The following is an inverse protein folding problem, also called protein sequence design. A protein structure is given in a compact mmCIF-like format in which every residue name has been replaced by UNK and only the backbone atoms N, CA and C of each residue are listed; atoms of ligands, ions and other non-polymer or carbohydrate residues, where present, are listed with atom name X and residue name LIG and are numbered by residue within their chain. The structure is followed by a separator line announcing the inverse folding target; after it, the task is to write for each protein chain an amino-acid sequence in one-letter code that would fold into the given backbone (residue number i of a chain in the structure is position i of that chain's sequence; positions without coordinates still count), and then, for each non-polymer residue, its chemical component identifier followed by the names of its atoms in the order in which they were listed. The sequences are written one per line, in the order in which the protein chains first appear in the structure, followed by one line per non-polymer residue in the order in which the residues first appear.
data_IF_354601377649
#
_entry.id   IF_354601377649
#
_cell.length_a   1.000
_cell.length_b   1.000
_cell.length_c   1.000
_cell.angle_alpha   90.00
_cell.angle_beta   90.00
_cell.angle_gamma   90.00
#
_symmetry.space_group_name_H-M   'P 1'
#
loop_
_entity.id
_entity.type
_entity.pdbx_description
1 polymer ?
#
# COMPACT_ATOMS: atom_id res chain seq x y z
N UNK A 1 12.97 22.73 11.23
CA UNK A 1 12.33 23.90 10.14
C UNK A 1 12.21 22.65 9.19
N UNK A 2 10.69 23.07 8.94
CA UNK A 2 9.83 22.09 7.82
C UNK A 2 10.28 22.24 6.80
N UNK A 3 10.87 20.82 6.32
CA UNK A 3 10.56 20.98 4.71
C UNK A 3 9.54 21.13 3.90
N UNK A 4 9.30 21.07 2.84
CA UNK A 4 8.89 21.16 1.65
C UNK A 4 8.59 20.54 0.44
N UNK A 5 8.76 19.42 -0.28
CA UNK A 5 8.56 18.93 -1.28
C UNK A 5 7.82 19.93 -2.51
N UNK A 6 8.09 20.17 -3.90
CA UNK A 6 7.57 21.18 -4.20
C UNK A 6 7.98 20.49 -5.63
N UNK A 7 7.08 20.91 -6.87
CA UNK A 7 6.74 20.45 -7.54
C UNK A 7 6.51 21.92 -8.74
N UNK A 8 7.74 21.72 -9.67
CA UNK A 8 7.41 23.56 -10.45
C UNK A 8 8.51 23.08 -11.91
N UNK A 9 7.55 24.00 -12.62
CA UNK A 9 8.32 24.26 -13.79
C UNK A 9 9.23 25.03 -13.45
N UNK A 10 10.31 25.49 -14.67
CA UNK A 10 11.33 26.28 -14.49
C UNK A 10 11.11 27.32 -16.06
N UNK A 11 11.92 28.37 -16.03
CA UNK A 11 11.97 28.85 -16.73
C UNK A 11 12.27 28.50 -18.62
N UNK A 12 12.99 27.67 -18.45
CA UNK A 12 12.68 26.14 -19.55
C UNK A 12 11.77 25.31 -20.32
N UNK A 13 10.72 25.55 -19.45
CA UNK A 13 9.64 24.76 -19.64
C UNK A 13 9.74 23.16 -18.91
N UNK A 14 11.03 22.57 -17.98
CA UNK A 14 11.70 21.75 -17.22
C UNK A 14 10.52 21.34 -15.98
N UNK A 15 10.17 20.32 -15.79
CA UNK A 15 9.52 19.90 -14.42
C UNK A 15 10.68 19.57 -13.18
N UNK A 16 10.61 20.47 -12.64
CA UNK A 16 11.88 20.25 -11.60
C UNK A 16 10.94 19.56 -10.14
N UNK A 17 11.16 18.48 -9.40
CA UNK A 17 10.55 18.73 -8.02
C UNK A 17 12.46 18.03 -7.33
N UNK A 18 12.30 18.79 -6.32
CA UNK A 18 12.87 19.01 -5.39
C UNK A 18 12.11 19.44 -4.11
N UNK A 19 12.58 19.33 -2.68
CA UNK A 19 12.70 19.76 -1.51
C UNK A 19 13.40 21.08 -1.50
N UNK A 20 12.03 21.64 -0.50
CA UNK A 20 13.07 22.86 -0.04
C UNK A 20 12.28 23.13 1.26
N UNK A 21 13.16 23.83 2.38
CA UNK A 21 12.96 23.96 3.79
C UNK A 21 12.55 25.63 3.47
N UNK A 22 10.84 25.81 4.43
CA UNK A 22 10.35 27.06 4.45
C UNK A 22 9.78 26.59 6.04
N UNK A 23 9.45 28.14 6.67
CA UNK A 23 8.46 28.35 7.23
C UNK A 23 7.14 27.60 7.37
N UNK A 24 6.59 28.07 5.91
CA UNK A 24 5.64 28.09 6.03
C UNK A 24 5.17 27.83 4.13
N UNK A 25 3.87 27.13 3.42
CA UNK A 25 3.97 27.21 2.16
C UNK A 25 3.87 28.55 1.40
N UNK A 26 3.67 29.59 2.02
CA UNK A 26 4.31 30.76 0.91
C UNK A 26 5.43 30.92 1.04
N UNK A 27 6.39 31.11 2.49
CA UNK A 27 7.66 31.32 2.22
C UNK A 27 8.66 30.57 1.00
N UNK A 28 7.73 28.91 1.11
CA UNK A 28 8.14 28.33 0.14
C UNK A 28 7.90 28.66 -1.57
N UNK A 29 6.49 29.21 -1.72
CA UNK A 29 6.38 29.40 -3.14
C UNK A 29 7.34 30.69 -3.35
N UNK A 30 7.29 31.64 -2.37
CA UNK A 30 8.51 33.00 -2.73
C UNK A 30 9.90 32.59 -2.60
N UNK A 31 10.38 31.54 -2.16
CA UNK A 31 11.44 31.09 -2.13
C UNK A 31 11.76 30.40 -3.91
N UNK A 32 10.93 29.74 -4.08
CA UNK A 32 10.79 29.15 -5.77
C UNK A 32 10.72 30.08 -6.80
N UNK A 33 9.73 31.34 -6.52
CA UNK A 33 9.91 32.27 -7.38
C UNK A 33 10.63 32.93 -7.87
N UNK A 34 11.81 33.13 -6.44
CA UNK A 34 13.09 34.08 -6.27
C UNK A 34 14.25 32.94 -7.23
N UNK A 35 14.25 31.82 -7.26
CA UNK A 35 14.62 30.48 -8.04
C UNK A 35 14.25 30.68 -9.51
N UNK A 36 13.31 31.43 -9.93
CA UNK A 36 12.90 31.31 -11.15
C UNK A 36 11.91 29.88 -11.28
N UNK A 37 11.45 29.08 -10.38
CA UNK A 37 10.42 28.54 -10.71
C UNK A 37 9.22 28.34 -10.46
N UNK A 38 8.23 28.20 -11.14
CA UNK A 38 6.78 28.76 -11.19
C UNK A 38 6.19 27.53 -10.23
N UNK A 39 5.67 27.61 -8.85
CA UNK A 39 5.68 26.43 -8.37
C UNK A 39 3.93 25.73 -8.85
N UNK A 40 3.74 24.26 -9.36
CA UNK A 40 2.42 23.83 -9.37
C UNK A 40 1.91 23.28 -8.48
N UNK A 41 3.02 22.13 -7.29
CA UNK A 41 2.44 22.36 -5.84
C UNK A 41 3.34 21.91 -5.60
N UNK A 42 3.16 22.52 -3.67
CA UNK A 42 3.63 22.38 -2.78
C UNK A 42 3.56 21.55 -1.95
N UNK A 43 3.58 20.61 -0.88
CA UNK A 43 3.52 19.59 -0.30
C UNK A 43 4.71 19.56 1.12
N UNK A 44 3.66 19.77 2.04
CA UNK A 44 4.43 19.69 3.50
C UNK A 44 5.48 17.82 3.50
N UNK A 45 6.65 18.29 3.74
CA UNK A 45 7.55 16.93 4.09
C UNK A 45 7.66 17.30 5.62
N UNK A 46 6.72 16.62 6.05
CA UNK A 46 6.36 16.11 7.75
C UNK A 46 7.96 15.36 7.94
N UNK A 47 8.71 15.91 8.26
CA UNK A 47 10.08 15.00 9.25
C UNK A 47 9.52 14.89 10.58
N UNK A 48 9.29 13.49 10.56
CA UNK A 48 9.12 12.57 11.30
C UNK A 48 8.03 11.18 10.87
N UNK A 49 8.26 10.03 10.25
CA UNK A 49 7.79 9.05 10.10
C UNK A 49 8.52 8.39 8.65
N UNK A 50 8.37 7.62 8.57
CA UNK A 50 9.43 6.16 7.48
C UNK A 50 8.85 6.94 5.83
N UNK A 51 9.75 6.91 5.16
CA UNK A 51 9.36 6.47 3.54
C UNK A 51 8.65 5.93 3.23
N UNK A 52 7.48 5.93 3.18
CA UNK A 52 6.03 5.20 2.94
C UNK A 52 4.89 5.86 2.23
N UNK A 53 5.39 7.04 1.81
CA UNK A 53 4.03 8.56 1.44
C UNK A 53 4.01 7.66 -0.46
N UNK A 54 4.66 7.15 -0.75
CA UNK A 54 4.41 6.75 -2.28
C UNK A 54 3.11 5.43 -2.05
N UNK A 55 2.18 5.66 -0.74
CA UNK A 55 1.07 4.49 -1.17
C UNK A 55 0.30 5.02 -2.07
N UNK A 56 0.00 5.19 -3.27
CA UNK A 56 0.03 4.14 -4.27
C UNK A 56 -1.64 4.60 -4.57
N UNK A 57 -1.80 5.74 -5.82
CA UNK A 57 -3.01 6.17 -5.79
C UNK A 57 -3.09 5.29 -6.78
N UNK A 58 -2.27 3.68 -7.60
CA UNK A 58 -2.70 2.69 -7.85
C UNK A 58 -3.16 1.84 -7.29
N UNK A 59 -2.70 1.73 -6.16
CA UNK A 59 -3.46 0.55 -5.23
C UNK A 59 -4.69 1.16 -4.39
N UNK A 60 -5.25 2.46 -4.56
CA UNK A 60 -6.34 3.04 -4.47
C UNK A 60 -7.55 2.92 -5.56
N UNK A 61 -7.20 2.96 -6.50
CA UNK A 61 -7.64 2.74 -8.01
C UNK A 61 -7.97 1.05 -8.22
N UNK A 62 -7.19 0.19 -7.88
CA UNK A 62 -6.92 -1.33 -7.55
C UNK A 62 -8.43 -1.67 -6.67
N UNK A 63 -9.49 -1.55 -6.74
CA UNK A 63 -10.54 -1.69 -6.11
C UNK A 63 -11.01 -3.04 -5.07
N UNK A 64 -10.09 -3.57 -4.44
CA UNK A 64 -9.89 -4.44 -3.65
C UNK A 64 -10.59 -5.93 -3.71
N UNK A 65 -10.58 -6.21 -4.84
CA UNK A 65 -11.52 -6.99 -5.72
C UNK A 65 -10.61 -7.92 -6.30
N UNK A 66 -10.70 -9.27 -5.60
CA UNK A 66 -9.67 -10.29 -6.37
C UNK A 66 -10.43 -10.94 -7.42
N UNK A 67 -9.68 -11.46 -8.49
CA UNK A 67 -10.37 -11.94 -9.60
C UNK A 67 -10.97 -13.64 -9.22
N UNK A 68 -12.03 -14.06 -9.61
CA UNK A 68 -12.43 -15.62 -9.37
C UNK A 68 -11.68 -16.63 -10.16
N UNK A 69 -10.66 -16.41 -10.57
CA UNK A 69 -9.38 -17.17 -11.23
C UNK A 69 -8.67 -17.07 -9.90
N UNK A 70 -8.16 -16.13 -9.16
CA UNK A 70 -7.35 -16.00 -8.00
C UNK A 70 -7.87 -16.41 -7.21
N UNK A 71 -8.92 -16.36 -7.20
CA UNK A 71 -9.83 -17.56 -5.81
C UNK A 71 -9.37 -19.12 -5.64
N UNK A 72 -10.08 -19.21 -7.15
CA UNK A 72 -10.05 -20.90 -7.25
C UNK A 72 -8.80 -21.47 -7.23
N UNK A 73 -7.40 -20.18 -7.49
CA UNK A 73 -6.08 -20.73 -7.17
C UNK A 73 -5.73 -20.79 -5.98
N UNK A 74 -5.71 -19.61 -4.89
CA UNK A 74 -5.82 -19.66 -3.48
C UNK A 74 -6.56 -21.02 -2.73
N UNK A 75 -8.14 -21.35 -3.16
CA UNK A 75 -8.60 -22.38 -2.79
C UNK A 75 -7.70 -23.61 -3.03
N UNK A 76 -7.38 -23.87 -3.95
CA UNK A 76 -6.72 -25.08 -5.01
C UNK A 76 -5.25 -25.42 -3.93
N UNK A 77 -4.95 -24.30 -3.86
CA UNK A 77 -3.04 -24.29 -3.53
C UNK A 77 -3.36 -24.51 -1.46
N UNK A 78 -4.60 -23.73 -0.69
CA UNK A 78 -4.76 -23.56 0.72
C UNK A 78 -4.99 -25.56 0.86
N UNK A 79 -6.02 -25.81 -0.10
CA UNK A 79 -6.19 -27.18 0.51
C UNK A 79 -5.43 -28.55 -0.04
N UNK A 80 -4.38 -27.71 -1.28
CA UNK A 80 -2.96 -29.24 -1.03
C UNK A 80 -2.05 -28.94 0.22
N UNK A 81 -1.90 -27.62 0.89
CA UNK A 81 -1.11 -27.10 1.90
C UNK A 81 -2.11 -27.67 2.69
N UNK A 82 -2.96 -27.56 2.91
CA UNK A 82 -3.85 -28.04 4.34
C UNK A 82 -3.91 -30.11 4.07
N UNK A 83 -3.90 -30.77 2.93
CA UNK A 83 -3.63 -32.02 3.09
C UNK A 83 -2.55 -32.64 3.56
N UNK A 84 -1.32 -31.93 3.35
CA UNK A 84 -0.04 -32.58 2.85
C UNK A 84 0.53 -32.26 4.31
N UNK A 85 -0.09 -31.85 5.49
CA UNK A 85 0.12 -31.06 6.90
C UNK A 85 1.07 -30.32 7.13
N UNK A 86 0.95 -29.31 6.11
CA UNK A 86 2.20 -28.17 5.92
C UNK A 86 0.87 -27.31 6.93
N UNK A 87 1.87 -26.82 8.49
CA UNK A 87 1.26 -25.84 9.14
C UNK A 87 0.78 -24.78 8.48
N UNK A 88 -0.72 -24.43 8.73
CA UNK A 88 -1.77 -23.21 8.57
C UNK A 88 -0.96 -21.75 8.33
N UNK A 89 0.04 -21.23 9.11
CA UNK A 89 1.14 -20.47 9.36
C UNK A 89 2.04 -20.36 8.03
N UNK A 90 2.44 -21.62 7.80
CA UNK A 90 3.84 -21.92 6.62
C UNK A 90 2.65 -21.54 5.68
N UNK A 91 1.51 -21.97 5.25
CA UNK A 91 0.92 -22.31 4.68
C UNK A 91 0.67 -20.76 3.80
N UNK A 92 0.07 -19.69 4.56
CA UNK A 92 -0.18 -18.60 4.53
C UNK A 92 0.79 -17.81 3.86
N UNK A 93 1.91 -18.02 4.45
CA UNK A 93 2.98 -16.82 4.52
C UNK A 93 3.62 -17.70 2.71
N UNK A 94 3.32 -18.49 2.60
CA UNK A 94 3.92 -19.05 1.06
C UNK A 94 2.84 -18.96 0.13
N UNK A 95 1.68 -18.52 0.64
CA UNK A 95 0.70 -17.98 -0.30
C UNK A 95 0.76 -16.53 -0.86
N UNK A 96 1.20 -15.76 0.59
CA UNK A 96 1.26 -14.06 0.50
C UNK A 96 2.44 -14.11 -0.64
N UNK A 97 3.61 -14.86 -0.67
CA UNK A 97 4.61 -15.17 -1.99
C UNK A 97 3.99 -15.45 -3.37
N UNK A 98 3.43 -16.11 -3.39
CA UNK A 98 2.77 -16.60 -4.51
C UNK A 98 1.02 -16.14 -5.08
N UNK A 99 0.67 -14.63 -4.18
CA UNK A 99 -0.59 -14.30 -5.13
C UNK A 99 0.08 -12.97 -5.96
N UNK A 100 -0.67 -12.77 -6.79
CA UNK A 100 -0.84 -12.12 -7.96
C UNK A 100 -1.11 -10.82 -7.55
N UNK A 101 -2.27 -10.81 -7.17
CA UNK A 101 -3.33 -9.31 -6.50
C UNK A 101 -2.58 -8.88 -5.33
N UNK A 102 -2.28 -7.52 -5.19
CA UNK A 102 -1.61 -6.82 -4.22
C UNK A 102 -3.19 -6.93 -2.94
N UNK A 103 -4.31 -6.36 -3.46
CA UNK A 103 -5.09 -6.63 -2.24
C UNK A 103 -5.32 -8.41 -1.96
N UNK A 104 -5.10 -9.40 -2.30
CA UNK A 104 -5.26 -10.80 -1.90
C UNK A 104 -3.68 -10.70 -0.90
N UNK A 105 -2.86 -10.25 -1.05
CA UNK A 105 -1.54 -10.51 -0.50
C UNK A 105 -1.35 -9.10 0.82
N UNK A 106 -2.41 -8.55 0.88
CA UNK A 106 -2.70 -7.81 2.37
C UNK A 106 -3.49 -8.31 2.81
N UNK A 107 -4.41 -8.59 2.13
CA UNK A 107 -4.95 -9.91 3.12
C UNK A 107 -4.82 -10.82 3.94
N UNK A 108 -3.79 -11.43 3.17
CA UNK A 108 -3.33 -12.94 3.85
C UNK A 108 -2.24 -12.88 4.30
N UNK A 109 -1.87 -11.46 4.63
CA UNK A 109 -0.44 -11.34 5.58
C UNK A 109 -0.72 -10.68 6.84
N UNK A 110 -2.17 -9.40 6.38
CA UNK A 110 -2.88 -9.54 7.58
C UNK A 110 -3.64 -10.91 8.33
N UNK A 111 -4.11 -11.82 7.33
CA UNK A 111 -4.90 -12.94 8.19
C UNK A 111 -3.32 -13.68 8.99
N UNK A 112 -2.30 -13.97 8.50
CA UNK A 112 -0.96 -14.49 9.24
C UNK A 112 -0.96 -13.71 10.45
N UNK A 113 -0.76 -12.38 10.53
CA UNK A 113 -0.64 -11.92 11.65
C UNK A 113 -1.48 -12.35 12.57
N UNK A 114 -3.01 -12.17 12.61
CA UNK A 114 -4.03 -12.54 13.39
C UNK A 114 -3.77 -14.00 13.47
N UNK A 115 -3.95 -15.27 12.92
CA UNK A 115 -3.27 -16.25 13.05
C UNK A 115 -1.77 -16.52 14.38
N UNK A 116 -0.51 -15.70 14.18
CA UNK A 116 -0.04 -15.49 15.19
C UNK A 116 -0.12 -15.22 16.61
N UNK A 117 -1.39 -14.18 16.06
CA UNK A 117 -2.01 -13.75 17.58
C UNK A 117 -2.93 -14.35 18.26
N UNK A 118 -3.27 -16.00 17.75
CA UNK A 118 -4.12 -16.97 18.28
C UNK A 118 -5.31 -17.02 17.86
N UNK A 119 -5.95 -16.06 16.83
CA UNK A 119 -7.38 -15.78 16.43
C UNK A 119 -7.48 -17.03 15.07
N UNK A 120 -8.71 -17.31 15.19
CA UNK A 120 -9.38 -18.89 14.01
C UNK A 120 -9.18 -18.45 13.31
N UNK A 121 -8.80 -19.29 11.93
CA UNK A 121 -8.54 -19.21 10.56
C UNK A 121 -9.81 -18.62 10.34
N UNK A 122 -11.19 -18.82 10.31
CA UNK A 122 -12.34 -18.41 9.92
C UNK A 122 -12.68 -16.91 10.40
N UNK A 123 -12.21 -16.93 11.83
CA UNK A 123 -12.52 -14.98 12.23
C UNK A 123 -11.75 -14.58 11.27
N UNK A 124 -10.37 -14.53 10.84
CA UNK A 124 -9.34 -14.12 10.16
C UNK A 124 -10.01 -13.38 8.65
N UNK A 125 -10.43 -14.57 8.02
CA UNK A 125 -11.26 -14.57 6.92
C UNK A 125 -12.63 -13.94 7.19
N UNK A 126 -13.58 -13.90 7.91
CA UNK A 126 -14.50 -12.61 7.94
C UNK A 126 -13.76 -11.10 8.28
N UNK A 127 -12.68 -11.02 9.08
CA UNK A 127 -12.22 -9.61 8.59
C UNK A 127 -11.91 -9.06 7.64
N UNK A 128 -12.24 -9.64 6.06
CA UNK A 128 -12.15 -9.39 5.27
C UNK A 128 -13.49 -9.39 4.02
N UNK A 129 -14.25 -8.95 4.43
CA UNK A 129 -15.79 -9.14 3.66
C UNK A 129 -15.60 -8.74 1.98
N UNK A 130 -14.69 -7.86 1.80
CA UNK A 130 -14.75 -7.56 0.35
C UNK A 130 -13.94 -8.98 -0.73
N UNK A 131 -13.81 -9.74 -0.02
CA UNK A 131 -12.60 -11.10 -0.81
C UNK A 131 -13.44 -12.05 0.08
N UNK A 132 -13.48 -12.52 1.11
CA UNK A 132 -14.30 -13.92 1.26
C UNK A 132 -15.59 -13.51 2.08
N UNK A 133 -16.52 -13.34 0.76
CA UNK A 133 -17.87 -13.72 1.56
C UNK A 133 -18.50 -14.26 2.92
N UNK A 134 -19.73 -14.11 3.25
CA UNK A 134 -20.12 -14.83 4.46
C UNK A 134 -20.71 -16.26 4.03
N UNK A 135 -20.52 -17.09 2.70
CA UNK A 135 -21.05 -18.05 2.68
C UNK A 135 -19.50 -18.80 2.15
N UNK A 136 -18.32 -18.08 2.00
CA UNK A 136 -16.75 -19.00 2.32
C UNK A 136 -16.10 -19.20 3.54
N UNK A 137 -17.06 -18.05 4.43
CA UNK A 137 -16.11 -18.51 5.58
C UNK A 137 -17.08 -19.45 6.95
#
# INVERSE_FOLDING_TARGET
MASFNYTGRNTSGSQVKDSIEAANAGVAAEKLFKKGITPISIVLAQQGGNSTASVDVFELFNNGKVSLEEMIVFCRQMYALMRSGVPILRSINGMVESANSIALKKALTDIGKQLEGGYTFSSALNNHPKIFDHLFV
#
